data_IF_923969494770
#
_entry.id   IF_923969494770
#
_cell.length_a   1.000
_cell.length_b   1.000
_cell.length_c   1.000
_cell.angle_alpha   90.00
_cell.angle_beta   90.00
_cell.angle_gamma   90.00
#
_symmetry.space_group_name_H-M   'P 1'
#
loop_
_entity.id
_entity.type
_entity.pdbx_description
1 polymer ?
#
# COMPACT_ATOMS: atom_id res chain seq x y z
N UNK A 1 8.43 -5.03 20.06
CA UNK A 1 8.42 -3.35 19.31
C UNK A 1 6.77 -2.54 19.53
N UNK A 2 5.45 -3.33 19.94
CA UNK A 2 5.19 -3.40 20.48
C UNK A 2 4.04 -2.13 19.52
N UNK A 3 4.08 -1.93 18.50
CA UNK A 3 3.56 -1.20 17.26
C UNK A 3 2.13 -1.57 16.65
N UNK A 4 1.60 -2.83 17.17
CA UNK A 4 0.29 -3.22 17.34
C UNK A 4 -0.74 -2.77 18.39
N UNK A 5 -0.35 -1.99 19.23
CA UNK A 5 -1.23 -1.67 20.52
C UNK A 5 -1.92 -0.11 19.84
N UNK A 6 -3.25 -0.04 20.34
CA UNK A 6 -4.21 1.01 19.99
C UNK A 6 -3.94 1.67 21.67
N UNK A 7 -3.79 2.58 21.86
CA UNK A 7 -3.49 3.52 23.29
C UNK A 7 -4.75 4.01 23.03
N UNK A 8 -4.89 4.42 24.44
CA UNK A 8 -6.62 5.14 24.76
C UNK A 8 -6.56 6.80 25.44
N UNK A 9 -6.56 7.57 24.49
CA UNK A 9 -6.24 8.87 25.45
C UNK A 9 -6.33 10.06 24.26
N UNK A 10 -6.68 10.85 24.54
CA UNK A 10 -7.06 12.13 23.40
C UNK A 10 -6.30 13.36 22.64
N UNK A 11 -4.74 12.82 23.45
CA UNK A 11 -3.83 13.51 22.59
C UNK A 11 -2.84 12.39 21.81
N UNK A 12 -3.31 11.03 21.75
CA UNK A 12 -2.84 9.71 21.07
C UNK A 12 -2.99 9.49 19.58
N UNK A 13 -3.67 10.57 19.45
CA UNK A 13 -4.09 10.18 17.79
C UNK A 13 -2.79 10.71 16.71
N UNK A 14 -2.48 11.66 17.01
CA UNK A 14 -0.85 11.90 16.26
C UNK A 14 -0.06 10.89 16.07
N UNK A 15 0.14 10.25 17.30
CA UNK A 15 1.18 9.32 17.64
C UNK A 15 0.75 8.22 17.23
N UNK A 16 -0.29 7.56 17.29
CA UNK A 16 -0.71 6.69 16.95
C UNK A 16 -0.88 6.73 14.69
N UNK A 17 -0.98 7.73 14.85
CA UNK A 17 -1.15 7.57 13.01
C UNK A 17 0.53 7.52 12.72
N UNK A 18 1.22 7.94 13.19
CA UNK A 18 3.27 7.93 12.93
C UNK A 18 3.31 6.67 13.13
N UNK A 19 2.46 5.88 14.50
CA UNK A 19 3.08 4.61 14.47
C UNK A 19 2.62 3.77 13.27
N UNK A 20 1.52 4.30 12.93
CA UNK A 20 0.50 3.05 11.91
C UNK A 20 1.31 3.61 10.81
N UNK A 21 1.93 4.72 10.10
CA UNK A 21 2.40 5.35 9.36
C UNK A 21 3.45 4.18 8.77
N UNK A 22 4.35 4.64 9.95
CA UNK A 22 5.55 3.81 10.41
C UNK A 22 5.68 1.92 9.96
N UNK A 23 4.80 1.72 10.90
CA UNK A 23 4.00 -0.21 10.98
C UNK A 23 3.85 -0.16 9.13
N UNK A 24 2.70 0.35 8.79
CA UNK A 24 2.95 0.15 6.90
C UNK A 24 3.60 0.51 6.13
N UNK A 25 4.35 1.35 6.46
CA UNK A 25 5.93 1.44 5.76
C UNK A 25 7.03 0.40 5.90
N UNK A 26 7.29 -0.35 6.88
CA UNK A 26 7.65 -1.58 7.11
C UNK A 26 7.48 -2.50 6.81
N UNK A 27 6.31 -2.56 7.04
CA UNK A 27 5.80 -3.90 6.71
C UNK A 27 5.38 -4.06 5.06
N UNK A 28 5.68 -3.25 4.45
CA UNK A 28 5.18 -3.08 2.52
C UNK A 28 6.40 -3.29 2.63
N UNK A 29 7.92 -3.01 3.43
CA UNK A 29 9.10 -2.97 2.34
C UNK A 29 9.25 -4.64 2.68
N UNK A 30 8.98 -5.04 3.84
CA UNK A 30 9.76 -6.68 4.32
C UNK A 30 8.92 -7.72 3.30
N UNK A 31 7.55 -7.01 2.75
CA UNK A 31 6.62 -7.70 1.97
C UNK A 31 7.73 -7.76 0.17
N UNK A 32 8.26 -6.34 -0.03
CA UNK A 32 8.89 -6.36 -1.35
C UNK A 32 9.98 -6.89 -1.31
N UNK A 33 10.18 -6.76 0.01
CA UNK A 33 11.68 -7.75 -0.08
C UNK A 33 11.55 -9.40 -0.25
N UNK A 34 10.35 -10.11 0.48
CA UNK A 34 10.21 -11.39 0.28
C UNK A 34 9.63 -11.61 -1.06
N UNK A 35 8.89 -11.04 -1.45
CA UNK A 35 8.59 -11.26 -2.80
C UNK A 35 9.60 -10.83 -3.81
N UNK A 36 10.99 -10.11 -3.54
CA UNK A 36 11.65 -10.48 -4.75
C UNK A 36 12.99 -11.45 -4.63
N UNK A 37 12.90 -11.85 -3.32
CA UNK A 37 13.81 -12.94 -2.88
C UNK A 37 13.01 -14.23 -2.96
N UNK A 38 12.03 -14.40 -2.71
CA UNK A 38 11.07 -15.77 -2.65
C UNK A 38 10.82 -16.43 -1.28
N UNK A 39 11.05 -15.13 -0.22
CA UNK A 39 10.88 -15.67 0.81
C UNK A 39 9.42 -15.58 1.56
N UNK A 40 9.10 -16.13 2.86
CA UNK A 40 8.27 -15.81 3.41
C UNK A 40 8.91 -14.69 3.92
N UNK A 41 7.71 -13.91 4.21
CA UNK A 41 7.72 -12.32 5.06
C UNK A 41 7.63 -13.01 6.46
N UNK A 42 8.55 -12.11 7.77
CA UNK A 42 8.86 -12.52 8.90
C UNK A 42 7.43 -12.44 10.36
N UNK A 43 6.73 -11.44 9.17
CA UNK A 43 5.18 -11.47 10.23
C UNK A 43 4.58 -12.58 10.18
N UNK A 44 3.64 -13.26 10.76
CA UNK A 44 2.62 -14.17 10.80
C UNK A 44 1.46 -14.56 9.60
N UNK A 45 1.47 -15.39 9.27
CA UNK A 45 0.05 -15.23 7.98
C UNK A 45 -0.99 -14.81 8.63
N UNK A 46 -1.42 -13.99 9.61
CA UNK A 46 -2.58 -13.19 9.78
C UNK A 46 -1.52 -11.97 11.08
N UNK A 47 -1.23 -11.37 10.63
CA UNK A 47 -0.86 -10.14 11.90
C UNK A 47 -1.79 -9.42 11.87
N UNK A 48 -1.90 -9.13 13.24
CA UNK A 48 -2.42 -7.62 13.49
C UNK A 48 -1.55 -6.90 13.17
N UNK A 49 -2.85 -6.18 11.78
CA UNK A 49 -2.42 -4.99 11.45
C UNK A 49 -3.14 -3.99 11.70
N UNK A 50 -2.59 -2.36 12.38
CA UNK A 50 -3.14 -1.36 12.91
C UNK A 50 -3.92 -0.66 11.49
N UNK A 51 -4.86 -0.21 12.58
CA UNK A 51 -5.69 0.81 11.66
C UNK A 51 -5.27 1.56 10.15
N UNK A 52 -5.96 1.81 9.75
CA UNK A 52 -5.02 2.38 8.26
C UNK A 52 -5.87 3.73 8.56
N UNK A 53 -4.66 4.79 7.98
CA UNK A 53 -5.25 6.51 8.48
C UNK A 53 -6.70 7.05 7.56
N UNK A 54 -7.55 7.39 7.66
CA UNK A 54 -8.74 7.96 7.38
C UNK A 54 -7.77 8.83 6.37
N UNK A 55 -8.86 9.15 5.09
CA UNK A 55 -8.89 9.85 4.33
C UNK A 55 -9.29 11.01 4.42
N UNK A 56 -8.78 11.97 4.40
CA UNK A 56 -8.72 13.68 5.05
C UNK A 56 -8.59 14.34 3.59
N UNK A 57 -10.35 14.88 3.14
CA UNK A 57 -9.66 15.83 1.95
C UNK A 57 -9.25 16.92 1.96
N UNK A 58 -8.85 17.67 2.84
CA UNK A 58 -7.81 18.48 2.63
C UNK A 58 -6.46 18.23 2.31
N UNK A 59 -5.74 16.80 2.81
CA UNK A 59 -5.01 16.39 2.65
C UNK A 59 -4.51 16.03 1.38
N UNK A 60 -5.71 15.62 0.92
CA UNK A 60 -5.86 14.71 -0.47
C UNK A 60 -5.87 15.87 -1.70
N UNK A 61 -6.54 17.00 -1.12
CA UNK A 61 -6.66 18.25 -2.34
C UNK A 61 -4.96 18.91 -2.12
N UNK A 62 -4.29 18.77 -1.56
CA UNK A 62 -3.58 19.35 -1.40
C UNK A 62 -2.19 19.37 -2.66
N UNK A 63 -1.47 20.36 -3.14
CA UNK A 63 -1.14 20.68 -4.64
C UNK A 63 0.27 19.89 -4.51
N UNK A 64 0.19 18.57 -5.58
CA UNK A 64 1.05 17.94 -5.76
C UNK A 64 1.94 18.51 -7.30
N UNK A 65 3.06 18.44 -7.13
CA UNK A 65 4.17 18.89 -8.56
C UNK A 65 4.72 17.64 -9.09
N UNK A 66 4.90 17.00 -10.27
CA UNK A 66 6.11 16.14 -10.55
C UNK A 66 7.63 16.65 -10.19
N UNK A 67 8.32 15.46 -9.93
CA UNK A 67 9.58 15.91 -9.95
C UNK A 67 9.96 15.95 -11.53
N UNK A 68 10.55 16.98 -11.97
CA UNK A 68 11.47 17.26 -13.32
C UNK A 68 12.62 17.04 -13.15
N UNK A 69 13.26 16.22 -14.07
CA UNK A 69 14.59 15.79 -14.00
C UNK A 69 15.79 17.29 -14.58
N UNK A 70 15.21 18.56 -14.91
CA UNK A 70 15.69 19.51 -15.16
C UNK A 70 15.48 20.50 -14.07
N UNK A 71 14.91 20.20 -12.72
CA UNK A 71 14.77 21.09 -11.96
C UNK A 71 14.34 22.68 -12.35
N UNK A 72 13.60 22.89 -13.39
CA UNK A 72 12.74 23.88 -14.19
C UNK A 72 11.26 23.17 -13.28
N UNK A 73 10.08 24.30 -12.51
CA UNK A 73 9.22 24.30 -12.39
C UNK A 73 8.70 23.64 -13.54
N UNK A 74 7.96 22.44 -13.50
CA UNK A 74 6.56 22.38 -14.91
C UNK A 74 6.08 23.25 -15.27
N UNK A 75 5.25 24.12 -15.96
CA UNK A 75 4.10 24.60 -16.42
C UNK A 75 3.37 24.64 -15.66
N UNK A 76 2.59 25.39 -14.96
CA UNK A 76 1.18 25.49 -14.00
C UNK A 76 0.23 24.05 -14.38
N UNK A 77 0.63 23.59 -16.15
CA UNK A 77 -0.74 22.56 -16.21
C UNK A 77 -0.33 21.30 -15.86
N UNK A 78 1.04 21.19 -14.77
CA UNK A 78 1.11 19.77 -14.44
C UNK A 78 0.41 20.02 -12.40
N UNK A 79 -0.16 21.33 -12.03
CA UNK A 79 -0.98 21.41 -10.80
C UNK A 79 -2.38 20.62 -10.49
N UNK A 80 -1.84 19.13 -9.73
CA UNK A 80 -2.78 18.18 -9.52
C UNK A 80 -3.31 17.90 -7.93
N UNK A 81 -4.35 17.30 -7.31
CA UNK A 81 -4.11 16.71 -5.98
C UNK A 81 -3.17 15.84 -5.89
N UNK A 82 -2.73 15.64 -4.59
CA UNK A 82 -1.25 14.67 -4.33
C UNK A 82 -2.14 13.59 -3.86
N UNK A 83 -3.10 13.06 -3.30
CA UNK A 83 -4.04 11.85 -3.15
C UNK A 83 -3.37 10.92 -2.06
N UNK A 84 -2.23 11.74 -1.15
CA UNK A 84 -1.26 11.12 -0.32
C UNK A 84 -2.03 10.03 0.46
N UNK A 85 -3.24 9.90 1.14
CA UNK A 85 -3.80 8.82 1.76
C UNK A 85 -4.41 7.87 1.05
N UNK A 86 -4.96 8.12 -0.60
CA UNK A 86 -5.48 7.30 -1.24
C UNK A 86 -4.47 6.13 -2.08
N UNK A 87 -3.25 6.89 -2.07
CA UNK A 87 -1.82 6.21 -2.52
C UNK A 87 -1.25 5.25 -1.69
N UNK A 88 -1.48 5.94 -0.62
CA UNK A 88 -1.01 4.98 0.56
C UNK A 88 -1.66 3.91 1.02
N UNK A 89 -3.03 3.97 1.38
CA UNK A 89 -4.25 3.37 1.56
C UNK A 89 -4.64 1.46 0.26
N UNK A 90 -4.00 2.67 -1.11
CA UNK A 90 -4.11 1.26 -1.98
C UNK A 90 -2.96 0.50 -2.07
N UNK A 91 -1.35 1.02 -1.58
CA UNK A 91 -0.65 0.41 -1.31
C UNK A 91 -0.42 -0.49 -0.35
N UNK A 92 -0.92 -0.23 0.71
CA UNK A 92 -1.62 -0.73 2.14
C UNK A 92 -2.59 -2.15 1.63
N UNK A 93 -3.66 -2.13 0.80
CA UNK A 93 -4.00 -3.23 0.40
C UNK A 93 -3.12 -4.07 -0.46
N UNK A 94 -2.41 -3.63 -1.47
CA UNK A 94 -1.44 -4.50 -2.24
C UNK A 94 -1.10 -5.09 -1.15
N UNK A 95 -0.05 -4.65 -0.51
CA UNK A 95 0.77 -5.57 0.43
C UNK A 95 0.34 -6.34 1.07
N UNK A 96 -0.63 -5.98 1.26
CA UNK A 96 -1.72 -7.41 2.13
C UNK A 96 -2.04 -8.69 1.12
N UNK A 97 -2.31 -8.45 0.26
CA UNK A 97 -2.17 -9.42 -1.40
C UNK A 97 -1.18 -10.29 -1.03
N UNK A 98 -0.39 -9.04 -1.69
CA UNK A 98 1.12 -10.09 -1.84
C UNK A 98 1.46 -10.88 -0.43
N UNK A 99 1.63 -9.98 0.45
CA UNK A 99 1.96 -10.96 1.75
C UNK A 99 0.95 -12.32 2.08
N UNK A 100 -0.21 -12.48 1.44
CA UNK A 100 -1.08 -13.76 0.96
C UNK A 100 -0.67 -14.60 -0.08
N UNK A 101 0.10 -13.96 -0.71
CA UNK A 101 0.17 -14.28 -1.92
C UNK A 101 1.63 -15.68 -1.77
N UNK A 102 2.70 -14.74 -1.40
CA UNK A 102 4.40 -15.12 -0.97
C UNK A 102 3.92 -16.30 0.60
N UNK A 103 2.51 -16.10 1.13
CA UNK A 103 2.61 -17.46 2.15
C UNK A 103 1.85 -18.46 1.10
N UNK A 104 0.66 -18.50 0.22
CA UNK A 104 0.21 -19.69 -0.65
C UNK A 104 1.89 -20.24 -0.97
N UNK A 105 2.93 -19.44 -1.79
CA UNK A 105 4.01 -20.04 -3.01
C UNK A 105 4.79 -20.89 -1.72
N UNK A 106 5.13 -19.93 -0.68
CA UNK A 106 6.72 -20.58 -0.44
C UNK A 106 6.31 -21.06 1.12
N UNK A 107 4.85 -21.35 1.68
CA UNK A 107 4.75 -22.29 3.28
C UNK A 107 5.30 -23.57 3.40
N UNK A 108 6.37 -23.80 4.30
CA UNK A 108 6.97 -25.44 3.50
C UNK A 108 5.91 -26.07 4.30
N UNK A 109 5.94 -27.47 3.69
CA UNK A 109 5.21 -28.33 3.98
C UNK A 109 3.78 -28.30 2.98
N UNK A 110 3.56 -27.26 3.06
CA UNK A 110 2.01 -27.47 1.53
C UNK A 110 2.29 -27.09 0.23
N UNK A 111 1.98 -27.95 -0.26
CA UNK A 111 2.30 -27.78 -1.88
C UNK A 111 1.33 -26.48 -2.57
N UNK A 112 1.61 -26.01 -3.54
CA UNK A 112 1.02 -25.00 -4.27
C UNK A 112 -0.18 -25.77 -4.88
N UNK A 113 -1.55 -25.41 -4.58
CA UNK A 113 -2.93 -26.22 -5.26
C UNK A 113 -3.62 -25.10 -6.29
N UNK A 114 -4.00 -25.69 -7.20
CA UNK A 114 -4.46 -24.30 -8.39
C UNK A 114 -5.88 -23.63 -7.62
N UNK A 115 -6.31 -24.31 -6.53
CA UNK A 115 -7.50 -23.53 -5.81
C UNK A 115 -7.34 -22.41 -5.07
N UNK A 116 -6.13 -22.38 -4.23
CA UNK A 116 -5.30 -21.11 -3.37
C UNK A 116 -4.71 -20.31 -4.87
N UNK A 117 -4.11 -20.97 -5.79
CA UNK A 117 -3.79 -19.85 -6.87
C UNK A 117 -4.82 -18.71 -7.01
N UNK A 118 -5.76 -19.82 -7.64
CA UNK A 118 -6.97 -19.25 -8.33
C UNK A 118 -8.26 -18.06 -7.26
N UNK A 119 -7.88 -18.13 -5.95
CA UNK A 119 -8.58 -17.37 -5.12
C UNK A 119 -7.52 -16.30 -5.00
N UNK A 120 -6.22 -15.76 -5.07
CA UNK A 120 -5.56 -15.15 -5.06
C UNK A 120 -5.43 -14.31 -6.06
N UNK A 121 -5.91 -14.29 -7.12
CA UNK A 121 -5.53 -14.00 -8.66
C UNK A 121 -7.16 -13.47 -8.55
N UNK A 122 -7.99 -13.93 -8.08
CA UNK A 122 -9.65 -13.12 -7.92
C UNK A 122 -9.29 -12.10 -7.22
N UNK A 123 -8.73 -11.99 -5.90
CA UNK A 123 -8.44 -11.10 -4.97
C UNK A 123 -7.52 -9.94 -5.82
N UNK A 124 -6.71 -10.28 -6.50
CA UNK A 124 -6.24 -9.24 -7.30
C UNK A 124 -7.05 -8.85 -8.43
N UNK A 125 -7.66 -9.24 -8.98
CA UNK A 125 -8.81 -8.81 -10.31
C UNK A 125 -9.64 -7.94 -9.04
N UNK A 126 -10.32 -8.35 -8.22
CA UNK A 126 -10.93 -7.59 -7.27
C UNK A 126 -10.44 -6.13 -6.77
N UNK A 127 -9.50 -6.46 -6.05
CA UNK A 127 -8.37 -4.98 -5.66
C UNK A 127 -8.47 -3.98 -6.97
N UNK A 128 -7.82 -4.54 -7.78
CA UNK A 128 -7.99 -3.96 -9.32
C UNK A 128 -9.06 -2.99 -9.88
N UNK A 129 -10.01 -3.45 -9.92
CA UNK A 129 -11.32 -2.70 -10.25
C UNK A 129 -11.88 -1.61 -9.07
N UNK A 130 -10.89 -1.78 -7.40
CA UNK A 130 -11.63 -0.87 -6.63
C UNK A 130 -10.58 0.40 -6.70
N UNK A 131 -9.44 0.20 -7.62
CA UNK A 131 -8.21 1.51 -7.21
C UNK A 131 -8.86 2.52 -7.79
N UNK A 132 -9.14 3.83 -7.15
CA UNK A 132 -9.81 5.17 -7.98
C UNK A 132 -9.10 5.08 -9.16
N UNK A 133 -9.48 6.17 -9.58
CA UNK A 133 -9.19 6.48 -11.27
C UNK A 133 -8.26 7.11 -10.92
N UNK A 134 -7.83 8.24 -10.13
CA UNK A 134 -6.58 9.46 -9.86
C UNK A 134 -5.50 8.59 -9.39
N UNK A 135 -5.54 6.81 -9.39
CA UNK A 135 -4.39 6.19 -8.96
C UNK A 135 -4.08 5.02 -10.02
N UNK A 136 -4.47 5.33 -11.20
CA UNK A 136 -5.03 4.23 -12.13
C UNK A 136 -4.05 5.28 -13.29
N UNK A 137 -3.09 4.18 -14.04
CA UNK A 137 -1.98 4.77 -15.01
C UNK A 137 -2.72 5.79 -15.94
N UNK A 138 -1.81 6.88 -16.63
CA UNK A 138 -2.33 7.87 -17.46
C UNK A 138 -3.67 8.62 -17.12
N UNK A 139 -3.97 8.85 -15.72
CA UNK A 139 -5.03 10.01 -15.30
C UNK A 139 -4.44 11.44 -15.26
N UNK A 140 -3.03 11.29 -14.27
CA UNK A 140 -2.35 12.26 -13.81
C UNK A 140 -0.90 11.83 -13.94
N UNK A 141 -0.25 12.45 -13.22
CA UNK A 141 0.98 12.24 -12.84
C UNK A 141 1.39 11.84 -11.59
N UNK A 142 0.71 11.57 -10.64
CA UNK A 142 0.58 11.13 -8.85
C UNK A 142 1.06 9.92 -9.59
N UNK A 143 2.09 9.15 -8.28
CA UNK A 143 2.69 7.79 -8.24
C UNK A 143 1.80 6.60 -8.90
N UNK A 144 1.68 6.80 -10.21
CA UNK A 144 0.66 5.21 -10.64
C UNK A 144 0.77 4.05 -9.44
N UNK A 145 -0.41 3.51 -8.75
CA UNK A 145 0.15 2.21 -8.33
C UNK A 145 0.02 1.01 -9.25
N UNK A 146 0.20 1.41 -10.67
CA UNK A 146 0.15 0.12 -11.28
C UNK A 146 0.79 0.63 -12.42
N UNK A 147 1.64 -0.28 -13.02
CA UNK A 147 1.48 -0.55 -14.24
C UNK A 147 1.39 -1.71 -14.84
N UNK A 148 0.30 -1.94 -15.83
CA UNK A 148 0.08 -3.04 -16.75
C UNK A 148 0.18 -2.54 -18.36
N UNK A 149 1.16 -3.32 -18.94
CA UNK A 149 1.29 -3.23 -20.48
C UNK A 149 0.21 -4.09 -20.78
#
# INVERSE_FOLDING_TARGET
>A
MGLQMDAAGSEEDDETAVRSATFWGAYSLDIAWCLSTGTLPRCSLSPHLPAKPAIVKGLEASLWIPYTDNGAPPERLCDQPSNVRSVYNCFSELSKLVHRSLYVLHSPGKGVTSRPLQNIYADYLSWYDQVPDALRLGHNFTPAVLFAQ
#
